data_IF_295175099088
#
_entry.id   IF_295175099088
#
_cell.length_a   1.000
_cell.length_b   1.000
_cell.length_c   1.000
_cell.angle_alpha   90.00
_cell.angle_beta   90.00
_cell.angle_gamma   90.00
#
_symmetry.space_group_name_H-M   'P 1'
#
loop_
_entity.id
_entity.type
_entity.pdbx_description
1 polymer ?
#
# COMPACT_ATOMS: atom_id res chain seq x y z
N UNK A 1 12.61 16.27 -7.07
CA UNK A 1 11.75 14.98 -7.86
C UNK A 1 11.74 13.95 -7.45
N UNK A 2 9.74 13.61 -7.26
CA UNK A 2 8.98 12.89 -6.45
C UNK A 2 9.56 11.11 -7.09
N UNK A 3 10.02 11.45 -8.87
CA UNK A 3 10.08 10.41 -9.62
C UNK A 3 11.83 9.40 -8.88
N UNK A 4 12.70 10.22 -9.19
CA UNK A 4 13.78 10.15 -8.08
C UNK A 4 13.53 9.63 -6.99
N UNK A 5 13.21 10.07 -5.71
CA UNK A 5 12.63 9.50 -4.82
C UNK A 5 12.27 7.91 -4.75
N UNK A 6 11.16 8.16 -5.73
CA UNK A 6 10.63 6.96 -5.42
C UNK A 6 11.66 5.67 -6.13
N UNK A 7 12.68 6.02 -7.04
CA UNK A 7 13.07 5.17 -7.71
C UNK A 7 14.64 5.27 -7.10
N UNK A 8 15.03 5.90 -5.97
CA UNK A 8 16.08 6.05 -4.93
C UNK A 8 15.67 5.39 -4.39
N UNK A 9 15.82 6.18 -2.95
CA UNK A 9 15.54 5.45 -1.69
C UNK A 9 14.05 5.20 -1.17
N UNK A 10 12.85 5.49 -2.16
CA UNK A 10 11.50 4.92 -1.74
C UNK A 10 11.76 3.52 -2.83
N UNK A 11 12.51 2.49 -3.33
CA UNK A 11 12.72 1.59 -4.15
C UNK A 11 12.29 0.17 -3.79
N UNK A 12 12.37 0.44 -2.47
CA UNK A 12 12.11 -0.82 -1.37
C UNK A 12 10.22 -1.19 -1.89
N UNK A 13 9.80 -0.54 -2.97
CA UNK A 13 8.61 -0.45 -2.80
C UNK A 13 7.59 -1.56 -4.47
N UNK A 14 9.50 -1.29 -5.04
CA UNK A 14 9.14 -2.04 -6.48
C UNK A 14 8.71 -3.55 -6.00
N UNK A 15 7.53 -3.78 -7.15
CA UNK A 15 7.09 -5.47 -7.05
C UNK A 15 5.66 -5.43 -6.00
N UNK A 16 5.68 -4.65 -5.44
CA UNK A 16 4.34 -4.63 -4.74
C UNK A 16 3.25 -4.81 -5.31
N UNK A 17 2.11 -5.32 -4.53
CA UNK A 17 1.07 -5.78 -5.31
C UNK A 17 0.59 -4.93 -4.19
N UNK A 18 -0.95 -4.52 -5.15
CA UNK A 18 -1.97 -3.13 -4.53
C UNK A 18 -3.48 -4.05 -4.25
N UNK A 19 -4.46 -4.02 -3.40
CA UNK A 19 -5.54 -4.68 -3.42
C UNK A 19 -6.24 -2.88 -3.40
N UNK A 20 -7.58 -2.45 -4.12
CA UNK A 20 -7.99 -1.57 -4.34
C UNK A 20 -9.18 -1.70 -2.94
N UNK A 21 -9.40 -0.78 -1.77
CA UNK A 21 -10.62 -0.56 -0.94
C UNK A 21 -10.62 0.70 -0.81
N UNK A 22 -12.06 0.91 0.01
CA UNK A 22 -11.91 1.79 0.24
C UNK A 22 -11.75 2.61 1.82
N UNK A 23 -11.16 3.36 2.30
CA UNK A 23 -11.13 3.71 4.04
C UNK A 23 -11.55 5.26 4.22
N UNK A 24 -12.53 5.39 5.22
CA UNK A 24 -13.38 6.66 5.14
C UNK A 24 -13.57 7.33 4.77
N UNK A 25 -14.45 6.60 3.93
CA UNK A 25 -14.67 7.51 2.46
C UNK A 25 -14.13 8.27 0.98
N UNK A 26 -12.77 7.60 1.80
CA UNK A 26 -11.54 7.64 0.62
C UNK A 26 -11.09 6.52 -0.30
N UNK A 27 -10.39 6.86 -1.61
CA UNK A 27 -10.04 5.79 -2.54
C UNK A 27 -8.78 5.30 -1.55
N UNK A 28 -8.40 3.76 -1.25
CA UNK A 28 -7.62 3.29 -0.83
C UNK A 28 -6.73 2.26 -1.34
N UNK A 29 -5.29 1.70 -1.43
CA UNK A 29 -4.97 1.00 -1.59
C UNK A 29 -4.14 0.19 -0.32
N UNK A 30 -4.62 -1.46 -0.28
CA UNK A 30 -3.76 -2.37 0.56
C UNK A 30 -2.48 -3.08 -0.22
N UNK A 31 -1.31 -2.18 0.11
CA UNK A 31 -0.15 -2.40 -0.01
C UNK A 31 0.90 -3.89 0.72
N UNK A 32 0.82 -4.67 -0.50
CA UNK A 32 1.60 -5.89 0.03
C UNK A 32 3.36 -5.92 -1.15
N UNK A 33 4.39 -5.90 0.15
CA UNK A 33 5.95 -6.12 -0.66
C UNK A 33 5.93 -7.41 -0.77
N UNK A 34 6.80 -7.85 -2.13
CA UNK A 34 7.62 -9.10 -2.06
C UNK A 34 8.10 -9.40 -0.96
N UNK A 35 7.67 -10.69 -0.34
CA UNK A 35 8.00 -10.95 1.10
C UNK A 35 9.23 -11.90 0.93
N UNK A 36 9.62 -12.68 2.61
CA UNK A 36 10.84 -13.42 2.28
C UNK A 36 11.01 -14.77 1.78
N UNK A 37 9.51 -15.35 1.63
CA UNK A 37 9.53 -16.59 1.13
C UNK A 37 8.96 -16.54 -0.67
N UNK A 38 9.88 -17.14 -1.33
CA UNK A 38 9.46 -16.89 -2.99
C UNK A 38 8.11 -17.28 -3.13
N UNK A 39 7.78 -16.42 -3.89
CA UNK A 39 6.30 -16.24 -4.48
C UNK A 39 5.47 -15.83 -3.53
N UNK A 40 5.59 -15.09 -2.18
CA UNK A 40 5.14 -14.37 -1.42
C UNK A 40 4.79 -12.71 -1.54
N UNK A 41 4.00 -12.07 -1.16
CA UNK A 41 3.91 -10.99 -0.89
C UNK A 41 3.18 -10.63 0.89
N UNK A 42 3.91 -9.50 1.62
CA UNK A 42 3.92 -9.28 3.03
C UNK A 42 2.86 -8.41 2.81
N UNK A 43 1.87 -7.65 3.76
CA UNK A 43 1.69 -6.61 4.50
C UNK A 43 2.44 -5.73 4.39
N UNK A 44 2.70 -4.33 4.16
CA UNK A 44 3.44 -3.37 4.31
C UNK A 44 2.62 -2.02 4.42
N UNK A 45 1.71 -1.80 3.94
CA UNK A 45 1.01 -0.05 4.08
C UNK A 45 -0.28 0.00 3.48
N UNK A 46 -1.28 0.15 4.75
CA UNK A 46 -2.52 0.58 4.05
C UNK A 46 -2.33 2.10 3.58
N UNK A 47 -2.52 2.23 2.14
CA UNK A 47 -2.50 3.64 1.84
C UNK A 47 -3.71 4.65 1.59
N UNK A 48 -3.94 5.71 2.16
CA UNK A 48 -5.45 6.56 1.63
C UNK A 48 -4.69 7.56 0.95
N UNK A 49 -5.71 8.04 0.05
CA UNK A 49 -5.47 8.77 -1.25
C UNK A 49 -6.39 9.82 -1.02
N UNK A 50 -5.58 11.08 -0.97
CA UNK A 50 -5.97 12.35 -0.72
C UNK A 50 -6.63 12.74 -2.23
N UNK A 51 -7.48 13.37 -2.58
CA UNK A 51 -8.23 13.88 -4.00
C UNK A 51 -8.71 15.69 -4.07
N UNK A 52 -7.86 16.20 -4.89
CA UNK A 52 -8.57 17.48 -4.92
C UNK A 52 -8.44 17.78 -6.46
N UNK A 53 -9.09 17.99 -6.76
CA UNK A 53 -9.98 18.67 -8.27
C UNK A 53 -9.64 18.03 -9.61
N UNK A 54 -9.34 16.61 -8.94
CA UNK A 54 -9.47 15.37 -10.08
C UNK A 54 -7.84 14.73 -9.71
N UNK A 55 -7.46 15.34 -8.87
CA UNK A 55 -5.67 15.40 -8.79
C UNK A 55 -5.11 14.60 -7.31
N UNK A 56 -4.45 13.56 -7.50
CA UNK A 56 -4.28 13.19 -6.16
C UNK A 56 -3.30 14.42 -5.11
N UNK A 57 -3.61 14.88 -4.32
CA UNK A 57 -2.77 16.04 -3.45
C UNK A 57 -2.27 15.32 -1.81
N UNK A 58 -2.90 13.91 -1.94
CA UNK A 58 -1.97 13.65 -0.59
C UNK A 58 -1.94 11.83 -0.76
N UNK A 59 -0.79 11.18 -0.02
CA UNK A 59 -0.77 10.26 0.39
C UNK A 59 -0.55 9.71 1.44
N UNK A 60 -1.07 9.22 2.78
CA UNK A 60 -0.95 8.77 3.95
C UNK A 60 -0.83 7.22 3.89
N UNK A 61 0.42 7.18 4.47
CA UNK A 61 0.27 5.56 4.73
C UNK A 61 0.73 5.13 5.96
N UNK A 62 -0.60 3.89 6.35
CA UNK A 62 -0.14 3.61 7.45
C UNK A 62 0.57 2.23 7.73
N UNK A 63 1.17 2.00 8.38
CA UNK A 63 2.28 1.15 8.68
C UNK A 63 1.87 -0.23 9.61
N UNK A 64 0.80 0.02 10.74
CA UNK A 64 0.35 -1.01 11.80
C UNK A 64 -0.45 -1.88 10.98
N UNK A 65 -0.07 -2.72 9.97
CA UNK A 65 -0.88 -3.43 9.37
C UNK A 65 -1.69 -4.88 9.87
N UNK A 66 -0.66 -5.22 10.89
CA UNK A 66 -0.90 -6.53 12.00
C UNK A 66 -2.60 -5.79 12.43
N UNK A 67 -2.63 -4.79 12.93
CA UNK A 67 -3.86 -4.27 13.63
C UNK A 67 -4.97 -3.88 12.43
N UNK A 68 -4.64 -3.22 11.49
CA UNK A 68 -4.93 -2.49 10.61
C UNK A 68 -5.94 -3.35 9.34
N UNK A 69 -5.21 -4.32 9.10
CA UNK A 69 -5.74 -5.08 7.57
C UNK A 69 -6.74 -6.40 7.66
N UNK A 70 -7.23 -6.69 9.28
CA UNK A 70 -8.30 -7.27 9.60
C UNK A 70 -8.89 -6.61 9.96
N UNK A 71 -9.13 -5.23 9.86
CA UNK A 71 -10.40 -4.57 9.95
C UNK A 71 -11.11 -4.26 8.79
N UNK A 72 -10.09 -4.64 7.39
CA UNK A 72 -10.53 -4.32 6.20
C UNK A 72 -11.01 -5.85 5.56
N UNK A 73 -10.78 -7.00 6.17
CA UNK A 73 -10.89 -8.49 5.65
C UNK A 73 -9.59 -8.97 4.59
N UNK A 74 -8.67 -8.01 4.95
CA UNK A 74 -7.34 -8.35 3.95
C UNK A 74 -6.85 -9.48 4.11
N UNK A 75 -6.47 -10.45 3.47
CA UNK A 75 -5.37 -11.67 3.90
C UNK A 75 -4.27 -11.29 4.35
N UNK A 76 -3.65 -11.93 5.62
CA UNK A 76 -2.40 -11.81 6.04
C UNK A 76 -1.08 -11.90 5.65
N UNK A 77 -1.29 -12.47 4.06
CA UNK A 77 -0.18 -12.93 3.59
C UNK A 77 -0.91 -13.10 1.74
N UNK A 78 -0.36 -12.31 0.31
CA UNK A 78 -0.99 -12.08 -0.90
C UNK A 78 0.24 -13.55 -1.78
N UNK A 79 -0.43 -14.07 -2.02
CA UNK A 79 0.05 -14.94 -3.13
C UNK A 79 0.63 -14.71 -4.25
N UNK A 80 1.54 -15.09 -4.82
CA UNK A 80 1.93 -14.51 -6.35
C UNK A 80 0.86 -15.28 -7.39
#
# INVERSE_FOLDING_TARGET
DIRQWCLGPGIGCRGSRLIPIAANGSPAFAQYKPGGEEGSHEPWSLQVIEMSAGRISGITFFLDTARIFPLFGLPPLLAA
#
